data_IF_647181228091
#
_entry.id   IF_647181228091
#
_cell.length_a   1.000
_cell.length_b   1.000
_cell.length_c   1.000
_cell.angle_alpha   90.00
_cell.angle_beta   90.00
_cell.angle_gamma   90.00
#
_symmetry.space_group_name_H-M   'P 1'
#
loop_
_entity.id
_entity.type
_entity.pdbx_description
1 polymer ?
#
# COMPACT_ATOMS: atom_id res chain seq x y z
N UNK A 1 19.75 15.72 6.65
CA UNK A 1 18.43 16.40 6.32
C UNK A 1 17.47 15.78 6.35
N UNK A 2 16.05 15.66 6.26
CA UNK A 2 14.82 14.74 5.79
C UNK A 2 14.60 14.69 4.32
N UNK A 3 14.66 13.29 4.16
CA UNK A 3 14.14 12.72 2.40
C UNK A 3 12.56 13.31 2.40
N UNK A 4 12.11 14.04 1.46
CA UNK A 4 10.57 14.49 1.13
C UNK A 4 10.00 12.91 0.75
N UNK A 5 8.81 12.57 1.23
CA UNK A 5 7.87 11.91 0.81
C UNK A 5 7.73 12.21 -0.93
N UNK A 6 7.30 11.04 -1.86
CA UNK A 6 6.71 10.66 -2.88
C UNK A 6 5.55 10.91 -3.12
N UNK A 7 4.64 12.00 -3.59
CA UNK A 7 3.18 11.81 -3.94
C UNK A 7 2.57 10.78 -3.08
N UNK A 8 2.51 9.39 -3.72
CA UNK A 8 2.15 8.13 -3.58
C UNK A 8 2.07 7.92 -2.10
N UNK A 9 3.04 8.60 -1.04
CA UNK A 9 3.69 8.23 0.15
C UNK A 9 3.29 9.87 1.22
N UNK A 10 2.73 10.30 0.30
CA UNK A 10 1.99 11.66 1.41
C UNK A 10 0.92 11.47 2.01
N UNK A 11 0.87 11.78 3.07
CA UNK A 11 -0.27 11.49 3.99
C UNK A 11 -0.71 9.70 4.41
N UNK A 12 0.67 9.30 4.22
CA UNK A 12 0.64 7.70 4.10
C UNK A 12 0.63 7.10 5.70
N UNK A 13 1.21 7.99 6.31
CA UNK A 13 0.97 7.57 7.90
C UNK A 13 -0.37 8.25 8.22
N UNK A 14 -1.19 8.80 7.98
CA UNK A 14 -2.27 9.16 8.64
C UNK A 14 -3.15 7.91 7.37
N UNK A 15 -3.31 7.68 6.06
CA UNK A 15 -3.52 6.37 5.86
C UNK A 15 -3.84 5.08 6.42
N UNK A 16 -2.24 4.84 7.09
CA UNK A 16 -1.73 3.85 7.21
C UNK A 16 -2.59 3.65 8.47
N UNK A 17 -2.95 4.26 9.65
CA UNK A 17 -3.99 4.97 10.71
C UNK A 17 -5.46 4.20 10.32
N UNK A 18 -6.03 4.66 9.23
CA UNK A 18 -7.20 3.93 8.52
C UNK A 18 -7.55 2.66 7.92
N UNK A 19 -5.59 2.19 7.52
CA UNK A 19 -5.99 0.72 6.63
C UNK A 19 -5.43 -0.62 7.23
N UNK A 20 -4.44 -0.42 8.02
CA UNK A 20 -3.56 -0.85 9.04
C UNK A 20 -4.55 -1.32 10.09
N UNK A 21 -4.71 -3.15 10.48
CA UNK A 21 -5.19 -3.55 11.49
C UNK A 21 -7.19 -3.95 11.15
N UNK A 22 -7.15 -3.72 10.29
CA UNK A 22 -8.84 -3.63 9.24
C UNK A 22 -8.96 -4.57 8.38
N UNK A 23 -9.32 -5.64 8.28
CA UNK A 23 -9.30 -6.81 7.64
C UNK A 23 -11.54 -7.33 7.14
N UNK A 24 -11.93 -6.12 7.24
CA UNK A 24 -13.23 -6.39 7.02
C UNK A 24 -13.73 -7.31 6.16
N UNK A 25 -14.80 -8.60 6.42
CA UNK A 25 -14.94 -9.23 5.80
C UNK A 25 -14.27 -10.36 4.95
N UNK A 26 -13.33 -10.24 5.30
CA UNK A 26 -12.04 -11.48 4.58
C UNK A 26 -11.27 -11.85 6.48
N UNK A 27 -11.31 -13.08 6.02
CA UNK A 27 -10.07 -14.32 6.90
C UNK A 27 -9.07 -13.92 6.10
N UNK A 28 -8.09 -13.68 6.79
CA UNK A 28 -6.59 -13.24 6.61
C UNK A 28 -5.40 -14.23 6.88
N UNK A 29 -4.77 -14.69 6.54
CA UNK A 29 -3.85 -15.66 7.00
C UNK A 29 -2.49 -15.23 6.57
N UNK A 30 -1.38 -14.56 6.67
CA UNK A 30 0.02 -14.31 6.08
C UNK A 30 0.73 -15.44 7.31
N UNK A 31 1.92 -15.67 6.42
CA UNK A 31 2.96 -16.87 6.50
C UNK A 31 4.11 -15.48 6.07
N UNK A 32 4.87 -15.51 7.05
CA UNK A 32 6.42 -14.68 6.42
C UNK A 32 7.14 -15.58 7.35
N UNK A 33 8.63 -16.19 6.16
CA UNK A 33 9.33 -17.05 6.93
C UNK A 33 10.53 -16.16 6.09
N UNK A 34 11.78 -15.65 7.02
CA UNK A 34 13.10 -15.27 7.10
C UNK A 34 14.14 -15.56 7.03
N UNK A 35 15.25 -16.10 5.80
CA UNK A 35 16.30 -17.11 6.09
C UNK A 35 17.68 -15.78 5.91
N UNK A 36 18.60 -16.65 6.74
CA UNK A 36 19.52 -15.98 7.24
C UNK A 36 20.79 -15.10 5.15
N UNK A 37 20.26 -16.28 4.66
CA UNK A 37 21.25 -16.10 3.33
C UNK A 37 20.16 -15.00 2.58
N UNK A 38 19.42 -14.46 3.39
CA UNK A 38 18.44 -13.39 1.81
C UNK A 38 17.49 -13.33 1.58
N UNK A 39 16.78 -14.91 1.70
CA UNK A 39 15.68 -15.17 1.14
C UNK A 39 14.75 -14.72 1.90
N UNK A 40 13.61 -14.07 1.88
CA UNK A 40 12.19 -13.92 2.43
C UNK A 40 11.09 -14.30 1.62
N UNK A 41 10.05 -15.45 2.14
CA UNK A 41 9.08 -15.80 1.53
C UNK A 41 7.61 -15.39 2.40
N UNK A 42 6.86 -14.88 1.96
CA UNK A 42 5.69 -14.50 1.97
C UNK A 42 4.37 -15.46 1.44
N UNK A 43 3.96 -15.98 2.14
CA UNK A 43 2.43 -16.85 2.15
C UNK A 43 1.37 -16.38 2.58
N UNK A 44 0.41 -16.07 1.54
CA UNK A 44 -1.02 -15.28 2.50
C UNK A 44 -1.62 -16.41 1.41
N UNK A 45 -2.81 -16.21 2.58
CA UNK A 45 -4.13 -17.15 2.14
C UNK A 45 -5.38 -15.99 2.93
N UNK A 46 -6.32 -15.77 1.72
CA UNK A 46 -7.47 -15.03 2.17
C UNK A 46 -8.99 -15.61 1.77
N UNK A 47 -9.80 -15.51 2.49
CA UNK A 47 -10.64 -16.10 2.22
C UNK A 47 -12.23 -14.67 2.65
N UNK A 48 -12.97 -14.43 1.35
CA UNK A 48 -13.95 -13.61 1.85
C UNK A 48 -15.08 -14.01 2.38
N UNK A 49 -15.49 -13.69 3.15
CA UNK A 49 -16.92 -13.88 4.62
C UNK A 49 -18.01 -13.84 3.53
N UNK A 50 -17.87 -12.66 2.69
CA UNK A 50 -19.44 -12.70 1.72
C UNK A 50 -19.53 -13.38 0.55
N UNK A 51 -18.70 -13.83 -0.16
CA UNK A 51 -18.37 -14.49 -1.56
C UNK A 51 -18.15 -15.88 -1.58
N UNK A 52 -17.63 -16.56 -0.05
CA UNK A 52 -16.88 -17.54 0.11
C UNK A 52 -15.83 -17.70 -1.10
N UNK A 53 -14.92 -17.16 -1.56
CA UNK A 53 -14.20 -16.89 -2.64
C UNK A 53 -12.74 -16.39 -2.12
N UNK A 54 -11.77 -18.06 -2.22
CA UNK A 54 -10.88 -18.20 -1.67
C UNK A 54 -9.42 -17.45 -2.50
N UNK A 55 -8.83 -17.28 -1.99
CA UNK A 55 -7.40 -16.29 -2.87
C UNK A 55 -6.22 -16.83 -2.09
N UNK A 56 -5.19 -17.39 -3.02
CA UNK A 56 -3.80 -17.51 -2.44
C UNK A 56 -2.69 -16.24 -3.04
N UNK A 57 -2.00 -15.83 -2.51
CA UNK A 57 -0.25 -15.69 -3.11
C UNK A 57 0.91 -16.11 -2.41
N UNK A 58 1.68 -16.12 -2.93
CA UNK A 58 2.92 -16.15 -2.51
C UNK A 58 4.12 -15.25 -3.35
N UNK A 59 4.64 -15.27 -2.26
CA UNK A 59 6.00 -14.13 -2.87
C UNK A 59 7.04 -14.20 -2.12
N UNK A 60 8.01 -14.66 -2.87
CA UNK A 60 9.42 -15.10 -2.85
C UNK A 60 10.37 -13.30 -3.27
N UNK A 61 11.09 -13.68 -2.18
CA UNK A 61 12.14 -11.86 -2.38
C UNK A 61 12.92 -12.04 -1.70
N UNK A 62 13.86 -12.21 -2.95
CA UNK A 62 15.94 -12.52 -2.65
C UNK A 62 16.65 -10.91 -2.50
N UNK A 63 16.87 -10.90 -1.42
CA UNK A 63 17.82 -9.35 -1.54
C UNK A 63 19.35 -9.93 -1.47
N UNK A 64 20.16 -9.31 -2.69
CA UNK A 64 21.52 -9.34 -2.80
C UNK A 64 21.91 -8.09 -2.11
N UNK A 65 22.12 -7.81 -0.96
CA UNK A 65 22.88 -6.71 0.16
C UNK A 65 24.08 -6.24 -0.45
N UNK A 66 24.84 -7.23 -1.06
CA UNK A 66 26.57 -6.42 -1.53
C UNK A 66 26.19 -5.75 -3.15
N UNK A 67 25.03 -5.81 -3.45
CA UNK A 67 24.88 -5.58 -5.09
C UNK A 67 23.36 -4.44 -4.77
N UNK A 68 23.16 -4.27 -4.05
CA UNK A 68 21.98 -3.24 -3.79
C UNK A 68 20.96 -3.99 -4.87
N UNK A 69 20.51 -5.39 -4.72
CA UNK A 69 19.74 -5.62 -5.91
C UNK A 69 18.39 -6.54 -5.61
N UNK A 70 17.42 -6.32 -5.88
CA UNK A 70 16.71 -7.16 -4.69
C UNK A 70 15.85 -7.78 -6.21
N UNK A 71 15.10 -8.80 -6.44
CA UNK A 71 14.73 -9.94 -6.97
C UNK A 71 12.90 -10.37 -6.03
N UNK A 72 11.94 -10.02 -6.65
CA UNK A 72 10.81 -10.48 -6.10
C UNK A 72 9.80 -10.72 -7.36
N UNK A 73 9.55 -12.40 -6.68
CA UNK A 73 8.73 -12.69 -7.81
C UNK A 73 7.20 -13.01 -6.92
N UNK A 74 6.19 -13.07 -7.19
CA UNK A 74 4.86 -12.85 -6.77
C UNK A 74 4.16 -14.04 -7.71
N UNK A 75 3.44 -14.61 -7.23
CA UNK A 75 2.47 -15.67 -7.80
C UNK A 75 1.49 -15.63 -7.01
N UNK A 76 0.02 -15.57 -7.55
CA UNK A 76 -1.58 -15.69 -7.30
C UNK A 76 -2.49 -16.94 -7.60
N UNK A 77 -3.60 -17.32 -7.15
CA UNK A 77 -4.36 -18.44 -7.67
C UNK A 77 -5.23 -18.21 -8.65
N UNK A 78 -5.23 -17.20 -9.31
CA UNK A 78 -5.49 -16.28 -10.47
C UNK A 78 -4.37 -16.03 -11.66
N UNK A 79 -3.70 -16.88 -10.91
CA UNK A 79 -2.29 -17.48 -11.99
C UNK A 79 -1.27 -16.79 -12.59
N UNK A 80 -1.49 -15.52 -11.83
CA UNK A 80 -0.70 -14.10 -12.08
C UNK A 80 0.38 -14.17 -11.55
N UNK A 81 1.41 -14.04 -12.68
CA UNK A 81 3.02 -14.28 -12.03
C UNK A 81 3.68 -12.74 -12.44
N UNK A 82 4.08 -12.37 -11.06
CA UNK A 82 4.79 -11.75 -11.21
C UNK A 82 6.14 -11.60 -11.38
N UNK A 83 7.25 -10.52 -11.42
CA UNK A 83 8.60 -10.52 -11.55
C UNK A 83 9.48 -8.74 -11.25
N UNK A 84 9.53 -8.66 -9.99
CA UNK A 84 10.19 -7.29 -9.96
C UNK A 84 12.05 -7.15 -9.83
N UNK A 85 12.19 -6.77 -10.32
CA UNK A 85 14.25 -6.35 -10.30
C UNK A 85 14.44 -5.22 -9.62
N UNK A 86 14.70 -4.64 -8.30
CA UNK A 86 14.96 -3.49 -7.82
C UNK A 86 16.43 -3.13 -7.37
N UNK A 87 17.37 -2.43 -8.56
CA UNK A 87 18.08 -2.36 -8.00
C UNK A 87 18.30 -0.46 -7.40
N UNK A 88 19.08 -0.83 -6.30
CA UNK A 88 19.65 0.88 -5.13
C UNK A 88 20.73 0.99 -5.48
N UNK A 89 20.60 2.63 -4.85
CA UNK A 89 22.04 2.66 -4.80
C UNK A 89 23.25 2.64 -5.40
N UNK A 90 23.68 2.09 -6.39
CA UNK A 90 24.32 1.23 -7.05
C UNK A 90 25.15 2.71 -7.81
N UNK A 91 24.36 3.60 -9.10
CA UNK A 91 25.10 3.89 -9.86
C UNK A 91 25.09 5.52 -9.37
N UNK A 92 23.89 6.27 -8.36
CA UNK A 92 24.41 7.30 -7.32
C UNK A 92 23.33 6.83 -6.47
N UNK A 93 23.74 7.24 -4.78
CA UNK A 93 23.16 7.60 -3.94
C UNK A 93 21.51 7.88 -4.05
N UNK A 94 20.70 7.49 -3.61
CA UNK A 94 19.03 7.76 -3.29
C UNK A 94 18.76 7.48 -4.90
N UNK A 95 18.86 6.59 -5.70
CA UNK A 95 18.80 6.23 -7.15
C UNK A 95 18.06 4.62 -6.94
N UNK A 96 16.59 4.68 -7.41
CA UNK A 96 16.37 2.81 -7.38
C UNK A 96 15.83 3.03 -8.40
N UNK A 97 15.98 1.83 -9.41
CA UNK A 97 15.33 1.50 -10.36
C UNK A 97 14.71 -0.14 -10.19
N UNK A 98 13.38 0.07 -10.97
CA UNK A 98 12.43 -1.30 -10.74
C UNK A 98 12.21 -1.49 -11.99
N UNK A 99 12.82 -2.58 -12.42
CA UNK A 99 11.62 -3.08 -13.84
C UNK A 99 10.81 -4.21 -13.11
N UNK A 100 9.48 -3.98 -13.60
CA UNK A 100 8.13 -4.50 -13.09
C UNK A 100 7.64 -5.53 -14.48
N UNK A 101 7.25 -6.65 -14.27
CA UNK A 101 6.36 -7.95 -15.46
C UNK A 101 5.80 -8.68 -14.87
N UNK A 102 4.14 -8.54 -15.28
CA UNK A 102 3.32 -9.37 -15.13
C UNK A 102 2.60 -10.13 -16.10
N UNK A 103 2.59 -11.17 -15.93
CA UNK A 103 2.11 -11.94 -17.14
C UNK A 103 0.22 -12.98 -15.82
N UNK A 104 -0.51 -12.90 -16.77
CA UNK A 104 -1.74 -13.69 -16.35
C UNK A 104 -2.10 -14.50 -17.75
N UNK A 105 -1.76 -15.99 -17.73
CA UNK A 105 -1.66 -16.70 -18.63
C UNK A 105 -3.42 -16.85 -18.97
N UNK A 106 -4.42 -16.97 -18.04
CA UNK A 106 -5.58 -16.73 -18.16
C UNK A 106 -6.39 -15.96 -19.12
N UNK A 107 -5.48 -14.65 -19.06
CA UNK A 107 -5.98 -13.71 -20.37
C UNK A 107 -5.02 -13.37 -21.75
N UNK A 108 -3.67 -14.17 -21.10
CA UNK A 108 -2.66 -13.58 -22.47
C UNK A 108 -2.13 -12.14 -21.88
N UNK A 109 -2.82 -11.62 -20.71
CA UNK A 109 -2.43 -10.01 -20.54
C UNK A 109 -0.86 -10.12 -20.34
N UNK A 110 -0.29 -9.06 -20.61
CA UNK A 110 1.06 -8.97 -20.53
C UNK A 110 1.30 -7.54 -20.17
N UNK A 111 2.04 -7.16 -18.94
CA UNK A 111 2.18 -5.63 -18.55
C UNK A 111 3.74 -5.60 -17.91
N UNK A 112 4.73 -4.34 -19.17
CA UNK A 112 5.61 -4.57 -18.25
C UNK A 112 6.15 -3.06 -17.47
N UNK A 113 6.22 -3.14 -15.93
CA UNK A 113 6.42 -1.14 -15.96
C UNK A 113 8.48 -1.11 -15.75
N UNK A 114 8.24 0.14 -15.68
CA UNK A 114 9.92 0.61 -15.41
C UNK A 114 9.79 1.79 -14.52
N UNK A 115 10.08 1.39 -12.98
CA UNK A 115 10.05 2.67 -12.47
C UNK A 115 11.47 3.56 -12.24
N UNK A 116 11.54 4.37 -11.75
CA UNK A 116 12.67 5.42 -11.89
C UNK A 116 12.47 6.42 -10.59
N UNK A 117 13.06 6.15 -9.72
CA UNK A 117 13.29 6.70 -8.25
C UNK A 117 14.54 7.34 -8.24
N UNK A 118 14.42 8.92 -8.26
CA UNK A 118 15.61 9.85 -7.28
C UNK A 118 15.16 10.27 -6.10
N UNK A 119 16.28 10.13 -5.00
CA UNK A 119 16.15 10.60 -3.92
C UNK A 119 17.28 11.71 -3.56
N UNK A 120 17.05 12.97 -3.13
CA UNK A 120 17.87 13.62 -2.49
C UNK A 120 17.52 14.74 -1.28
N UNK A 121 18.22 15.41 -0.39
CA UNK A 121 17.96 16.05 0.67
C UNK A 121 16.67 17.32 -0.33
N UNK A 122 15.46 17.48 0.62
CA UNK A 122 14.21 18.09 -0.40
C UNK A 122 13.89 17.88 -1.53
N UNK A 123 14.46 17.06 -2.17
CA UNK A 123 14.03 16.26 -3.51
C UNK A 123 13.54 14.70 -3.87
N UNK A 124 12.58 14.36 -4.00
CA UNK A 124 11.82 13.38 -4.34
C UNK A 124 11.43 13.03 -5.73
N UNK A 125 12.33 12.56 -7.00
CA UNK A 125 11.53 12.44 -8.30
C UNK A 125 11.08 11.01 -8.33
N UNK A 126 10.22 10.71 -8.74
CA UNK A 126 9.55 9.53 -9.62
C UNK A 126 9.05 9.27 -10.85
N UNK A 127 9.78 8.32 -12.17
CA UNK A 127 8.87 8.05 -13.24
C UNK A 127 9.12 7.04 -13.44
N UNK A 128 7.61 6.58 -13.72
CA UNK A 128 6.75 4.94 -14.00
C UNK A 128 6.50 5.13 -14.99
N UNK A 129 6.91 3.78 -16.28
CA UNK A 129 6.82 3.89 -17.64
C UNK A 129 6.31 2.40 -17.24
N UNK A 130 4.86 2.77 -17.93
CA UNK A 130 3.80 1.66 -17.94
C UNK A 130 3.39 0.68 -19.43
N UNK A 131 4.24 0.04 -19.38
CA UNK A 131 4.42 -0.52 -21.23
C UNK A 131 2.84 -1.76 -21.08
N UNK A 132 1.60 -1.53 -20.88
CA UNK A 132 0.19 -2.22 -21.22
C UNK A 132 0.12 -2.06 -23.08
N UNK A 133 -0.59 -3.04 -23.32
CA UNK A 133 -1.01 -3.45 -24.80
C UNK A 133 -1.82 -2.60 -25.50
N UNK A 134 -2.63 -1.90 -24.45
CA UNK A 134 -3.49 -0.56 -24.93
C UNK A 134 -2.41 0.83 -24.97
N UNK A 135 -1.42 0.38 -24.63
CA UNK A 135 -0.09 1.43 -25.49
C UNK A 135 0.54 1.62 -23.90
N UNK A 136 1.99 2.62 -24.31
CA UNK A 136 2.52 3.38 -23.19
C UNK A 136 1.70 3.87 -22.04
N UNK A 137 1.89 4.16 -20.92
CA UNK A 137 1.25 5.18 -19.98
C UNK A 137 3.01 5.97 -18.86
N UNK A 138 2.89 6.99 -18.30
CA UNK A 138 4.17 7.89 -18.49
C UNK A 138 3.38 8.66 -17.08
N UNK A 139 4.27 8.18 -15.46
CA UNK A 139 3.86 8.89 -14.24
C UNK A 139 4.75 9.53 -13.91
N UNK A 140 4.44 10.52 -13.81
CA UNK A 140 6.02 11.42 -13.09
C UNK A 140 5.44 11.66 -11.91
N UNK A 141 6.23 11.56 -11.09
CA UNK A 141 5.90 12.51 -9.72
C UNK A 141 6.92 13.13 -9.22
N UNK A 142 6.88 14.03 -8.71
CA UNK A 142 7.79 15.09 -8.23
C UNK A 142 7.28 15.54 -6.58
N UNK A 143 8.46 15.07 -5.59
CA UNK A 143 7.98 15.86 -4.07
C UNK A 143 8.50 16.04 -3.24
N UNK A 144 8.59 17.78 -3.16
CA UNK A 144 9.58 18.41 -2.47
C UNK A 144 8.93 18.59 -0.59
N UNK A 145 9.86 19.34 -0.17
CA UNK A 145 9.42 19.74 1.32
C UNK A 145 8.08 20.38 1.41
N UNK A 146 7.24 20.96 0.80
CA UNK A 146 5.59 21.09 1.07
C UNK A 146 5.09 20.84 -0.09
N UNK A 147 5.25 21.11 -1.21
CA UNK A 147 4.84 20.44 -2.12
C UNK A 147 5.11 19.52 -3.22
N UNK A 148 3.87 18.56 -3.83
CA UNK A 148 4.53 17.84 -4.81
C UNK A 148 3.27 17.58 -6.00
N UNK A 149 3.73 17.15 -6.66
CA UNK A 149 3.38 16.91 -8.49
C UNK A 149 3.10 15.40 -8.26
N UNK A 150 2.29 15.31 -9.66
CA UNK A 150 2.09 13.54 -9.56
C UNK A 150 1.14 13.92 -10.60
N UNK A 151 1.56 13.65 -12.46
CA UNK A 151 0.89 13.35 -13.57
C UNK A 151 0.67 12.04 -14.41
N UNK A 152 -0.32 11.84 -15.08
CA UNK A 152 -0.33 10.20 -16.07
C UNK A 152 -0.15 10.88 -17.25
N UNK A 153 0.94 10.51 -18.26
CA UNK A 153 0.21 10.52 -19.71
C UNK A 153 0.34 9.48 -20.25
N UNK A 154 -1.59 9.54 -21.02
CA UNK A 154 -1.40 8.45 -21.84
C UNK A 154 -1.07 8.41 -23.00
N UNK A 155 -0.30 7.79 -23.61
CA UNK A 155 0.20 7.89 -25.23
C UNK A 155 -0.55 7.19 -25.92
N UNK A 156 -1.15 6.59 -26.33
CA UNK A 156 -2.69 5.99 -27.07
C UNK A 156 -3.64 6.88 -27.39
N UNK A 157 -4.07 7.87 -26.15
CA UNK A 157 -4.37 8.82 -26.06
C UNK A 157 -3.99 10.37 -26.75
N UNK A 158 -2.63 10.37 -26.37
CA UNK A 158 -2.03 11.42 -26.30
C UNK A 158 -2.51 12.54 -25.85
N UNK A 159 -2.73 12.29 -24.35
CA UNK A 159 -3.65 12.85 -23.03
C UNK A 159 -2.67 12.88 -22.24
N UNK A 160 -2.68 13.79 -21.10
CA UNK A 160 -2.51 14.10 -19.66
C UNK A 160 -4.13 13.48 -19.49
N UNK A 161 -4.36 12.31 -18.71
CA UNK A 161 -5.69 11.79 -17.79
C UNK A 161 -5.54 11.88 -16.66
N UNK A 162 -4.49 12.38 -15.77
CA UNK A 162 -4.40 12.72 -14.56
C UNK A 162 -3.14 13.27 -14.04
N UNK A 163 -3.52 14.32 -13.18
CA UNK A 163 -2.67 15.86 -12.48
C UNK A 163 -3.05 16.31 -11.35
N UNK A 164 -2.30 15.62 -10.50
CA UNK A 164 -2.49 15.75 -8.88
C UNK A 164 -1.75 16.64 -8.23
N UNK A 165 -2.20 17.54 -7.35
CA UNK A 165 -0.95 18.42 -6.85
C UNK A 165 -1.25 18.44 -5.59
N UNK A 166 -0.17 17.83 -4.80
CA UNK A 166 -0.23 17.80 -3.19
C UNK A 166 0.64 19.15 -2.21
N UNK A 167 -0.39 19.89 -1.40
CA UNK A 167 0.65 21.07 -0.65
C UNK A 167 -0.49 20.76 0.76
N UNK A 168 -0.07 19.65 2.15
CA UNK A 168 -0.86 19.35 3.16
C UNK A 168 -2.06 18.87 2.57
N UNK A 169 -2.56 19.49 1.57
CA UNK A 169 -4.03 19.20 1.18
C UNK A 169 -3.37 18.67 -0.30
N UNK A 170 -4.41 17.58 -0.42
CA UNK A 170 -3.87 17.36 -1.94
C UNK A 170 -5.61 17.54 -2.55
N UNK A 171 -5.67 17.87 -4.18
CA UNK A 171 -6.41 17.94 -5.14
C UNK A 171 -6.02 17.02 -5.85
N UNK A 172 -7.08 16.14 -6.68
CA UNK A 172 -6.84 15.44 -7.96
C UNK A 172 -7.57 15.63 -8.89
N UNK A 173 -7.13 15.99 -9.67
CA UNK A 173 -7.89 15.98 -11.41
C UNK A 173 -8.89 17.35 -11.08
N UNK A 174 -8.25 18.63 -10.06
CA UNK A 174 -9.24 19.67 -10.07
C UNK A 174 -10.38 19.54 -9.01
N UNK A 175 -11.21 18.46 -8.86
CA UNK A 175 -12.64 17.76 -8.49
C UNK A 175 -12.17 17.36 -7.22
N UNK A 176 -11.44 16.54 -6.72
CA UNK A 176 -11.32 15.94 -5.34
C UNK A 176 -10.04 16.75 -4.49
N UNK A 177 -11.10 16.90 -4.13
CA UNK A 177 -10.08 17.77 -2.54
C UNK A 177 -10.07 16.87 -1.41
N UNK A 178 -8.76 16.25 -1.09
CA UNK A 178 -8.49 15.49 0.07
C UNK A 178 -7.15 16.18 1.05
N UNK A 179 -7.27 15.61 2.27
CA UNK A 179 -6.16 16.88 3.33
C UNK A 179 -6.08 16.29 4.42
N UNK A 180 -5.16 15.70 5.03
CA UNK A 180 -4.63 14.42 5.85
C UNK A 180 -3.40 15.37 6.93
N UNK A 181 -4.21 15.96 8.17
CA UNK A 181 -3.42 16.39 9.08
C UNK A 181 -2.19 15.11 10.13
N UNK A 182 -1.70 14.72 9.48
CA UNK A 182 -0.43 13.64 10.78
C UNK A 182 -0.14 14.41 11.68
N UNK A 183 -0.21 14.26 12.83
CA UNK A 183 0.30 14.93 14.18
C UNK A 183 1.14 13.53 15.40
N UNK A 184 2.45 13.60 15.54
CA UNK A 184 2.80 13.38 16.23
C UNK A 184 2.81 13.66 17.42
N UNK A 185 1.76 13.86 18.45
CA UNK A 185 1.91 13.87 19.73
C UNK A 185 2.97 13.93 20.43
N UNK A 186 3.18 12.46 21.05
CA UNK A 186 4.58 12.35 21.51
C UNK A 186 4.72 10.73 21.31
N UNK A 187 5.58 10.14 21.85
CA UNK A 187 6.26 8.73 21.68
C UNK A 187 5.52 7.66 21.50
N UNK A 188 4.05 8.00 22.34
CA UNK A 188 2.99 6.81 22.37
C UNK A 188 1.55 7.22 21.86
N UNK A 189 1.65 8.65 21.10
CA UNK A 189 0.36 9.05 20.54
C UNK A 189 0.31 9.57 18.85
N UNK A 190 -0.10 9.19 18.32
CA UNK A 190 -0.05 9.58 16.82
C UNK A 190 -1.17 9.97 16.23
N UNK A 191 -1.89 11.45 16.22
CA UNK A 191 -3.20 11.30 15.79
C UNK A 191 -3.29 11.65 14.09
N UNK A 192 -4.02 11.56 13.24
CA UNK A 192 -3.89 11.93 12.20
C UNK A 192 -5.51 12.53 11.69
N UNK A 193 -5.90 13.78 10.90
CA UNK A 193 -7.47 13.67 10.89
C UNK A 193 -7.16 14.00 9.06
N UNK A 194 -7.78 12.81 8.86
CA UNK A 194 -8.18 12.88 7.71
C UNK A 194 -9.62 13.37 7.29
N UNK A 195 -10.34 14.62 7.61
CA UNK A 195 -11.94 14.84 7.63
C UNK A 195 -12.19 13.56 7.90
N UNK A 196 -12.29 12.74 8.68
CA UNK A 196 -12.74 11.91 9.76
C UNK A 196 -11.93 11.64 11.49
N UNK A 197 -12.77 11.46 12.19
CA UNK A 197 -12.01 11.76 13.33
C UNK A 197 -11.88 9.96 14.31
N UNK A 198 -11.16 9.95 15.43
CA UNK A 198 -10.93 8.95 16.23
C UNK A 198 -9.91 8.96 16.97
N UNK A 199 -10.06 8.54 18.01
CA UNK A 199 -9.58 9.04 19.68
C UNK A 199 -8.97 7.36 20.43
N UNK A 200 -8.14 7.04 20.93
CA UNK A 200 -7.51 6.42 22.04
C UNK A 200 -6.28 4.92 21.89
N UNK A 201 -6.02 4.15 22.73
CA UNK A 201 -4.10 4.41 23.15
C UNK A 201 -3.76 3.16 23.49
N UNK A 202 -3.14 1.85 22.04
CA UNK A 202 -2.51 1.19 22.25
C UNK A 202 -2.36 0.04 21.11
N UNK A 203 -1.10 -0.12 20.69
CA UNK A 203 -1.42 -0.40 19.50
C UNK A 203 -2.21 -2.03 19.10
N UNK A 204 -2.79 -2.12 19.48
CA UNK A 204 -4.17 -3.36 19.69
C UNK A 204 -5.21 -2.89 19.64
N UNK A 205 -5.52 -1.50 19.30
CA UNK A 205 -6.80 -1.02 19.28
C UNK A 205 -7.30 0.07 18.40
N UNK A 206 -7.67 -0.35 17.18
CA UNK A 206 -7.87 0.43 16.44
C UNK A 206 -9.45 1.30 16.11
N UNK A 207 -9.80 2.25 16.24
CA UNK A 207 -11.53 2.61 16.10
C UNK A 207 -11.56 3.61 14.55
N UNK A 208 -12.28 3.45 13.37
CA UNK A 208 -13.09 4.70 12.44
C UNK A 208 -14.27 4.98 12.56
N UNK A 209 -14.66 6.16 12.01
CA UNK A 209 -16.23 6.79 12.08
C UNK A 209 -15.74 7.76 10.56
N UNK A 210 -17.18 7.04 10.10
CA UNK A 210 -17.22 7.58 8.74
C UNK A 210 -18.69 8.82 8.74
N UNK A 211 -18.75 9.72 7.84
CA UNK A 211 -19.91 10.16 7.76
C UNK A 211 -20.93 9.68 6.90
N UNK A 212 -20.95 8.71 6.42
CA UNK A 212 -21.99 7.49 6.05
C UNK A 212 -22.47 6.88 7.47
N UNK A 213 -21.93 6.95 8.54
CA UNK A 213 -22.74 6.05 9.98
C UNK A 213 -21.44 5.06 10.02
N UNK A 214 -20.69 4.68 9.38
CA UNK A 214 -20.25 3.09 9.50
C UNK A 214 -18.96 3.12 10.64
N UNK A 215 -18.82 2.61 11.55
CA UNK A 215 -17.99 1.85 12.77
C UNK A 215 -17.05 1.10 12.32
N UNK A 216 -15.84 1.73 11.84
CA UNK A 216 -14.99 -0.05 11.67
C UNK A 216 -14.44 0.42 13.66
N UNK A 217 -14.07 -1.45 13.65
CA UNK A 217 -12.98 -1.58 15.08
C UNK A 217 -11.99 -2.61 14.05
N UNK A 218 -11.19 -2.64 15.34
CA UNK A 218 -9.76 -3.25 14.75
C UNK A 218 -9.80 -4.02 15.96
N UNK A 219 -9.61 -4.77 16.05
CA UNK A 219 -8.59 -5.18 17.87
C UNK A 219 -6.78 -6.04 17.16
N UNK A 220 -5.81 -5.97 17.13
CA UNK A 220 -4.65 -6.65 16.77
C UNK A 220 -4.02 -7.25 18.09
N UNK A 221 -4.10 -8.26 18.55
CA UNK A 221 -3.55 -9.17 19.92
C UNK A 221 -2.10 -9.75 19.43
N UNK A 222 -1.26 -9.34 20.01
CA UNK A 222 0.19 -10.31 19.49
C UNK A 222 0.43 -11.44 20.49
N UNK A 223 -0.14 -13.10 20.24
CA UNK A 223 -0.48 -13.89 20.82
C UNK A 223 1.04 -14.56 21.51
N UNK A 224 1.58 -14.57 20.26
CA UNK A 224 3.36 -14.60 20.82
C UNK A 224 4.10 -13.84 19.98
N UNK A 225 5.75 -13.45 20.23
CA UNK A 225 6.08 -12.93 19.41
C UNK A 225 6.24 -12.87 18.11
N UNK A 226 6.03 -14.44 17.41
CA UNK A 226 5.92 -14.57 16.36
C UNK A 226 4.84 -14.53 15.73
N UNK A 227 3.90 -14.77 16.58
CA UNK A 227 2.19 -14.34 16.17
C UNK A 227 1.21 -13.30 16.72
N UNK A 228 0.55 -12.67 15.67
CA UNK A 228 -0.34 -11.69 15.80
C UNK A 228 -1.72 -12.30 14.97
N UNK A 229 -2.79 -11.74 16.09
CA UNK A 229 -4.15 -12.19 15.43
C UNK A 229 -4.88 -11.30 15.44
N UNK A 230 -5.58 -10.28 14.56
CA UNK A 230 -6.28 -9.15 14.16
C UNK A 230 -7.75 -9.34 13.78
N UNK A 231 -8.64 -9.82 15.64
CA UNK A 231 -9.95 -9.40 14.27
C UNK A 231 -10.35 -7.92 14.26
N UNK A 232 -11.12 -7.81 13.15
CA UNK A 232 -11.56 -6.59 12.95
C UNK A 232 -13.17 -6.60 12.61
N UNK A 233 -14.56 -5.15 12.31
CA UNK A 233 -15.90 -5.20 12.46
C UNK A 233 -16.12 -3.98 11.67
N UNK A 234 -16.78 -4.17 10.69
CA UNK A 234 -17.33 -3.17 10.27
C UNK A 234 -19.04 -2.79 10.73
N UNK A 235 -19.32 -2.19 11.44
CA UNK A 235 -20.63 -2.11 11.76
C UNK A 235 -21.43 -1.02 11.06
N UNK A 236 -22.37 -0.95 10.46
CA UNK A 236 -23.34 0.16 9.69
C UNK A 236 -24.73 0.78 10.42
N UNK A 237 -23.95 1.77 11.49
CA UNK A 237 -24.82 2.58 11.91
C UNK A 237 -26.39 3.03 11.78
N UNK A 238 -26.39 2.73 10.25
CA UNK A 238 -27.93 3.26 9.92
C UNK A 238 -28.62 1.98 10.08
N UNK A 239 -28.47 0.80 10.20
CA UNK A 239 -28.88 -0.63 10.51
C UNK A 239 -28.16 -1.62 10.98
N UNK A 240 -28.48 -0.87 12.34
CA UNK A 240 -27.32 -1.76 13.60
C UNK A 240 -28.46 -3.19 14.17
N UNK A 241 -30.07 -2.68 14.14
CA UNK A 241 -30.51 -4.07 14.04
C UNK A 241 -30.84 -4.88 12.88
N UNK A 242 -30.46 -4.21 11.37
CA UNK A 242 -30.78 -5.15 10.23
C UNK A 242 -29.43 -5.98 9.96
N UNK A 243 -28.58 -5.71 10.43
CA UNK A 243 -27.43 -6.50 9.87
C UNK A 243 -26.67 -5.92 8.89
N UNK A 244 -26.03 -6.41 7.59
CA UNK A 244 -24.88 -5.77 6.90
C UNK A 244 -23.30 -5.70 7.93
N UNK A 245 -23.43 -5.74 8.68
CA UNK A 245 -21.54 -5.68 9.22
C UNK A 245 -21.02 -6.63 8.90
N UNK A 246 -19.86 -6.05 8.52
CA UNK A 246 -18.72 -6.93 7.98
C UNK A 246 -17.75 -7.79 9.49
N UNK A 247 -17.35 -8.73 9.49
CA UNK A 247 -16.29 -9.26 10.05
C UNK A 247 -15.48 -9.81 9.65
N UNK A 248 -14.04 -9.81 9.94
CA UNK A 248 -12.54 -9.85 9.80
C UNK A 248 -11.84 -10.57 10.53
N UNK A 249 -10.49 -11.12 10.04
CA UNK A 249 -10.13 -12.11 10.95
C UNK A 249 -8.44 -12.18 10.43
N UNK A 250 -7.63 -11.05 10.40
CA UNK A 250 -6.36 -11.55 10.19
C UNK A 250 -5.45 -12.41 11.13
N UNK A 251 -4.60 -13.21 10.96
CA UNK A 251 -3.76 -13.70 11.42
C UNK A 251 -2.47 -13.96 10.47
N UNK A 252 -1.20 -13.21 11.29
CA UNK A 252 -0.16 -13.10 10.83
C UNK A 252 1.25 -14.03 11.56
N UNK A 253 1.53 -14.59 10.56
CA UNK A 253 3.00 -15.74 11.51
C UNK A 253 4.51 -15.25 11.04
N UNK A 254 5.10 -15.07 11.73
CA UNK A 254 6.35 -14.31 11.34
C UNK A 254 7.57 -15.54 12.10
N UNK A 255 8.24 -15.86 11.08
CA UNK A 255 9.42 -17.00 11.72
C UNK A 255 10.63 -16.45 11.14
#
# INVERSE_FOLDING_TARGET
MAVPPVYADLGKSARDVFTKGYGFGVIKLDLKTESENGLEFTSSGSANTETTKLTGSLETKYRWIKGGLTFTKKWNTDNTLGTEITVEDQLARGLKLTFDSSFSPNTGKKNAKIKTGYKREHINLGCDMDFDIAGPSIRGALGGWLASYQMNFETAKSRVTQSNFALHTNVNDGTEFGGSIYQKVNKKLETAVNLAWTIDPDPCFSAKVNNSSLIGLGYTHTLKPSIKLTPSALLDGKNVNAGGHKLGLGLEFQA
#
